data_IF_063032204176
#
_entry.id   IF_063032204176
#
_cell.length_a   1.000
_cell.length_b   1.000
_cell.length_c   1.000
_cell.angle_alpha   90.00
_cell.angle_beta   90.00
_cell.angle_gamma   90.00
#
_symmetry.space_group_name_H-M   'P 1'
#
loop_
_entity.id
_entity.type
_entity.pdbx_description
1 polymer ?
#
# COMPACT_ATOMS: atom_id res chain seq x y z
N UNK A 1 3.36 2.04 -18.80
CA UNK A 1 4.06 2.89 -18.52
C UNK A 1 3.45 3.76 -17.47
N UNK A 2 3.54 3.26 -16.70
CA UNK A 2 2.38 4.01 -15.31
C UNK A 2 4.15 5.02 -14.65
N UNK A 3 3.71 6.64 -13.72
CA UNK A 3 4.19 7.22 -13.37
C UNK A 3 5.12 6.06 -12.43
N UNK A 4 4.80 5.61 -11.59
CA UNK A 4 5.43 5.01 -10.58
C UNK A 4 6.70 4.13 -11.22
N UNK A 5 6.72 3.57 -11.95
CA UNK A 5 7.18 2.55 -13.12
C UNK A 5 8.52 3.51 -13.67
N UNK A 6 8.06 5.04 -13.69
CA UNK A 6 9.60 5.68 -14.02
C UNK A 6 10.08 6.34 -13.11
N UNK A 7 9.58 6.54 -11.64
CA UNK A 7 10.08 7.53 -10.36
C UNK A 7 11.04 6.67 -9.62
N UNK A 8 9.97 5.10 -9.39
CA UNK A 8 10.55 4.22 -8.40
C UNK A 8 12.40 3.97 -8.38
N UNK A 9 12.39 3.41 -10.08
CA UNK A 9 13.96 3.35 -10.29
C UNK A 9 14.92 4.77 -9.78
N UNK A 10 14.52 5.82 -10.20
CA UNK A 10 15.44 7.40 -9.90
C UNK A 10 15.07 7.07 -8.25
N UNK A 11 14.23 7.15 -7.39
CA UNK A 11 13.85 6.99 -5.84
C UNK A 11 14.79 6.24 -5.29
N UNK A 12 15.44 4.56 -6.16
CA UNK A 12 15.65 3.80 -5.51
C UNK A 12 17.74 4.18 -5.67
N UNK A 13 17.51 4.56 -7.02
CA UNK A 13 19.55 5.56 -7.05
C UNK A 13 19.59 6.59 -6.17
N UNK A 14 18.32 7.58 -5.56
CA UNK A 14 18.19 8.60 -4.70
C UNK A 14 18.86 9.74 -5.87
N UNK A 15 18.21 9.65 -7.15
CA UNK A 15 18.26 10.48 -8.42
C UNK A 15 17.12 11.62 -8.20
N UNK A 16 17.27 11.97 -6.80
CA UNK A 16 15.28 12.78 -6.30
C UNK A 16 15.47 14.28 -7.75
N UNK A 17 16.12 14.51 -8.07
CA UNK A 17 16.33 15.59 -9.02
C UNK A 17 15.96 15.64 -10.77
N UNK A 18 16.31 14.05 -10.80
CA UNK A 18 15.45 13.75 -12.30
C UNK A 18 14.33 13.25 -12.29
N UNK A 19 13.59 13.42 -10.73
CA UNK A 19 11.46 13.52 -10.93
C UNK A 19 11.11 15.51 -10.88
N UNK A 20 12.18 15.99 -10.22
CA UNK A 20 11.61 17.42 -10.04
C UNK A 20 11.18 17.80 -11.18
N UNK A 21 10.18 18.94 -11.83
CA UNK A 21 9.09 19.43 -12.93
C UNK A 21 10.51 19.98 -13.23
N UNK A 22 10.91 20.20 -14.81
CA UNK A 22 11.85 21.16 -15.35
C UNK A 22 11.19 22.57 -15.16
N UNK A 23 10.00 22.74 -15.45
CA UNK A 23 10.19 24.22 -14.83
C UNK A 23 10.14 25.20 -13.63
N UNK A 24 10.45 24.44 -12.70
CA UNK A 24 10.52 24.58 -11.38
C UNK A 24 11.92 25.08 -11.14
N UNK A 25 12.92 25.17 -12.26
CA UNK A 25 14.62 24.85 -12.92
C UNK A 25 15.35 25.54 -11.69
N UNK A 26 15.19 24.23 -10.89
CA UNK A 26 16.23 23.72 -9.79
C UNK A 26 15.35 24.95 -8.34
N UNK A 27 14.28 25.37 -8.29
CA UNK A 27 14.17 26.49 -7.75
C UNK A 27 13.25 25.52 -6.34
N UNK A 28 13.64 24.62 -5.83
CA UNK A 28 13.05 23.67 -4.90
C UNK A 28 14.01 23.80 -3.70
N UNK A 29 13.55 23.22 -2.50
CA UNK A 29 14.13 22.61 -1.13
C UNK A 29 14.41 21.13 -1.74
N UNK A 30 15.81 20.76 -1.80
CA UNK A 30 15.79 19.19 -2.11
C UNK A 30 15.29 18.29 -1.08
N UNK A 31 15.31 18.14 0.07
CA UNK A 31 14.45 18.12 1.05
C UNK A 31 13.46 17.51 1.33
N UNK A 32 12.51 18.76 0.75
CA UNK A 32 10.74 18.97 0.56
C UNK A 32 10.92 17.99 -0.52
N UNK A 33 11.52 17.96 -1.69
CA UNK A 33 11.31 16.79 -2.71
C UNK A 33 11.40 15.71 -2.77
N UNK A 34 13.07 15.44 -2.23
CA UNK A 34 12.76 13.81 -1.33
C UNK A 34 11.73 13.65 -0.74
N UNK A 35 11.28 14.17 0.01
CA UNK A 35 10.19 13.82 0.91
C UNK A 35 8.73 13.55 0.34
N UNK A 36 8.34 14.47 -0.55
CA UNK A 36 7.27 14.41 -1.35
C UNK A 36 7.34 13.53 -2.37
N UNK A 37 8.67 13.29 -2.89
CA UNK A 37 8.50 11.22 -3.64
C UNK A 37 8.75 10.10 -3.01
N UNK A 38 9.07 10.11 -2.17
CA UNK A 38 8.83 9.13 -1.38
C UNK A 38 7.34 8.75 -0.62
N UNK A 39 7.19 9.76 -0.26
CA UNK A 39 5.67 9.64 0.56
C UNK A 39 4.43 8.90 -0.77
N UNK A 40 4.90 9.85 -1.50
CA UNK A 40 3.87 9.80 -3.13
C UNK A 40 3.98 8.48 -3.74
N UNK A 41 4.89 8.21 -3.50
CA UNK A 41 5.50 6.70 -4.26
C UNK A 41 4.67 5.61 -3.16
N UNK A 42 5.00 5.30 -1.84
CA UNK A 42 4.35 4.60 -0.91
C UNK A 42 3.06 5.25 -0.80
N UNK A 43 2.07 5.82 -1.04
CA UNK A 43 1.11 6.08 -1.09
C UNK A 43 0.11 5.06 -2.59
N UNK A 44 1.18 5.39 -3.40
CA UNK A 44 0.76 5.00 -5.03
C UNK A 44 1.49 3.24 -4.84
N UNK A 45 1.59 2.52 -3.76
CA UNK A 45 1.58 1.56 -4.38
C UNK A 45 0.36 0.54 -4.43
N UNK A 46 0.75 -0.59 -5.33
CA UNK A 46 -0.68 -1.56 -5.40
C UNK A 46 -1.12 -2.43 -4.58
N UNK A 47 -0.32 -2.79 -3.66
CA UNK A 47 -0.93 -3.71 -2.64
C UNK A 47 -1.80 -2.15 -1.38
N UNK A 48 -3.04 -2.31 -1.08
CA UNK A 48 -3.06 -1.69 -0.18
C UNK A 48 -2.96 -1.55 1.59
N UNK A 49 -2.23 -2.77 1.93
CA UNK A 49 -1.93 -2.81 3.18
C UNK A 49 -0.55 -2.35 3.20
N UNK A 50 0.25 -2.16 2.44
CA UNK A 50 1.35 -1.60 2.52
C UNK A 50 1.44 0.13 2.34
N UNK A 51 0.34 0.56 1.73
CA UNK A 51 0.04 2.04 2.10
C UNK A 51 -0.06 2.69 3.63
N UNK A 52 0.93 3.84 3.48
CA UNK A 52 0.56 4.61 5.12
C UNK A 52 -1.16 5.06 5.33
N UNK A 53 -0.98 5.16 6.33
CA UNK A 53 -2.65 5.69 6.60
C UNK A 53 -2.53 7.15 6.57
N UNK A 54 -4.02 8.57 6.16
CA UNK A 54 -3.66 9.54 5.77
C UNK A 54 -3.21 10.28 6.76
N UNK A 55 -2.85 9.90 8.21
CA UNK A 55 -2.24 10.18 9.31
C UNK A 55 -0.50 10.60 9.00
N UNK A 56 -0.39 9.55 8.69
CA UNK A 56 0.84 9.14 8.95
C UNK A 56 1.51 10.51 7.50
N UNK A 57 0.88 9.90 6.86
CA UNK A 57 0.94 10.70 5.17
C UNK A 57 1.25 12.14 5.72
N UNK A 58 0.07 13.24 6.44
CA UNK A 58 0.27 14.08 7.04
C UNK A 58 1.19 14.86 7.88
N UNK A 59 1.91 13.75 8.63
CA UNK A 59 3.23 13.82 9.84
C UNK A 59 4.64 13.90 8.73
N UNK A 60 4.51 12.42 7.82
CA UNK A 60 5.70 12.27 7.06
C UNK A 60 5.50 14.05 6.44
N UNK A 61 4.88 14.59 5.46
CA UNK A 61 4.82 15.67 4.84
C UNK A 61 5.11 16.78 5.47
N UNK A 62 4.90 16.88 6.96
CA UNK A 62 5.57 18.36 8.13
C UNK A 62 6.42 17.88 8.03
N UNK A 63 7.22 16.47 7.79
CA UNK A 63 8.74 16.33 8.19
C UNK A 63 9.24 16.89 9.62
N UNK A 64 8.58 17.15 10.40
CA UNK A 64 8.54 16.79 12.16
C UNK A 64 9.49 16.02 12.51
N UNK A 65 9.38 14.73 11.93
CA UNK A 65 10.26 13.27 12.61
C UNK A 65 11.18 13.05 11.58
N UNK A 66 12.46 13.37 11.34
CA UNK A 66 13.68 12.59 10.88
C UNK A 66 13.86 11.53 10.75
N UNK A 67 13.21 10.73 12.01
CA UNK A 67 12.71 9.50 12.11
C UNK A 67 12.02 8.34 11.23
N UNK A 68 10.70 9.00 11.20
CA UNK A 68 10.36 8.52 10.39
C UNK A 68 9.89 8.76 8.60
N UNK A 69 11.00 9.85 8.50
CA UNK A 69 11.37 9.71 7.09
C UNK A 69 12.72 8.98 6.90
N UNK A 70 13.28 9.01 7.41
CA UNK A 70 14.93 7.66 7.39
C UNK A 70 14.24 6.44 7.54
N UNK A 71 12.84 5.77 8.19
CA UNK A 71 12.39 4.60 8.33
C UNK A 71 11.98 4.37 6.73
N UNK A 72 11.27 5.15 6.47
CA UNK A 72 10.54 5.29 5.24
C UNK A 72 11.57 5.16 4.12
N UNK A 73 12.46 5.51 3.71
CA UNK A 73 13.76 5.92 3.14
C UNK A 73 14.63 4.32 3.14
N UNK A 74 14.61 3.44 3.87
CA UNK A 74 15.11 2.12 4.34
C UNK A 74 14.13 1.08 4.54
N UNK A 75 12.57 1.45 3.52
CA UNK A 75 11.89 0.52 2.92
C UNK A 75 12.65 -0.49 2.36
N UNK A 76 11.77 -1.44 2.00
CA UNK A 76 12.35 -2.71 0.60
C UNK A 76 12.19 -2.09 -0.52
N UNK A 77 10.68 -1.23 -0.77
CA UNK A 77 10.58 -0.65 -2.06
C UNK A 77 11.67 0.21 -2.09
N UNK A 78 12.53 1.19 -1.51
CA UNK A 78 13.64 1.90 -2.03
C UNK A 78 14.93 1.49 -1.75
N UNK A 79 15.23 0.37 -1.74
CA UNK A 79 16.52 -0.48 -1.72
C UNK A 79 16.75 -1.02 -3.06
N UNK A 80 17.74 -0.36 -3.49
CA UNK A 80 18.40 -0.75 -4.83
C UNK A 80 17.98 -2.26 -5.23
N UNK A 81 17.44 -2.86 -6.46
CA UNK A 81 17.35 -4.28 -6.61
C UNK A 81 18.68 -4.94 -6.78
N UNK A 82 19.57 -5.70 -5.58
CA UNK A 82 20.35 -6.43 -5.74
C UNK A 82 20.20 -7.44 -6.93
N UNK A 83 19.10 -7.51 -7.78
CA UNK A 83 19.08 -8.93 -8.37
C UNK A 83 19.68 -8.11 -9.88
N UNK A 84 21.17 -7.91 -10.25
CA UNK A 84 21.72 -7.61 -11.05
C UNK A 84 22.92 -8.45 -11.69
N UNK A 85 23.90 -8.90 -10.14
CA UNK A 85 25.19 -10.30 -10.55
C UNK A 85 24.67 -11.79 -9.93
N UNK A 86 24.17 -12.27 -10.36
CA UNK A 86 24.46 -14.01 -10.69
C UNK A 86 24.22 -14.27 -11.70
N UNK A 87 25.51 -15.13 -12.29
CA UNK A 87 24.95 -15.76 -13.46
C UNK A 87 24.07 -16.96 -13.53
N UNK A 88 23.62 -17.13 -14.77
CA UNK A 88 22.86 -18.35 -14.67
C UNK A 88 23.45 -19.86 -13.77
N UNK A 89 23.09 -20.57 -13.19
CA UNK A 89 23.36 -21.93 -12.60
C UNK A 89 22.33 -22.81 -11.77
N UNK A 90 21.56 -22.74 -12.34
CA UNK A 90 20.17 -24.01 -12.74
C UNK A 90 20.62 -24.44 -11.09
N UNK A 91 18.78 -25.45 -11.00
CA UNK A 91 18.61 -26.02 -10.00
C UNK A 91 17.73 -25.80 -8.35
N UNK A 92 16.38 -25.57 -8.53
CA UNK A 92 15.79 -25.84 -7.39
C UNK A 92 14.11 -26.33 -7.69
N UNK A 93 14.43 -28.10 -8.33
CA UNK A 93 12.65 -28.35 -8.57
C UNK A 93 12.28 -28.78 -7.80
N UNK A 94 11.06 -28.48 -7.29
CA UNK A 94 10.27 -28.96 -6.73
C UNK A 94 8.83 -28.68 -7.39
N UNK A 95 7.63 -29.75 -8.39
CA UNK A 95 6.72 -29.66 -8.88
C UNK A 95 5.70 -30.15 -7.87
N UNK A 96 4.26 -29.61 -8.19
CA UNK A 96 2.99 -30.48 -7.68
C UNK A 96 2.49 -30.29 -6.44
N UNK A 97 1.05 -29.60 -6.31
CA UNK A 97 -0.17 -30.10 -6.25
C UNK A 97 -1.17 -29.35 -6.48
N UNK A 98 -2.60 -30.18 -6.63
CA UNK A 98 -3.82 -29.54 -7.21
C UNK A 98 -4.35 -29.93 -5.62
N UNK A 99 -5.29 -28.53 -5.25
CA UNK A 99 -7.37 -29.33 -5.42
C UNK A 99 -7.83 -27.86 -4.83
N UNK A 100 -8.87 -27.91 -5.68
CA UNK A 100 -9.90 -26.96 -4.86
C UNK A 100 -11.17 -27.79 -4.35
N UNK A 101 -11.53 -27.93 -3.00
CA UNK A 101 -12.38 -27.98 -2.61
C UNK A 101 -14.06 -27.66 -2.71
N UNK A 102 -14.73 -28.42 -3.29
CA UNK A 102 -15.64 -27.68 -3.48
C UNK A 102 -16.75 -27.39 -2.74
N UNK A 103 -18.28 -26.92 -2.44
CA UNK A 103 -19.23 -27.20 -1.92
C UNK A 103 -19.85 -28.27 -1.55
N UNK A 104 -20.34 -28.73 0.10
CA UNK A 104 -20.83 -29.69 0.31
C UNK A 104 -22.17 -29.13 0.83
N UNK A 105 -23.01 -29.03 0.50
CA UNK A 105 -24.46 -29.16 0.75
C UNK A 105 -25.57 -30.14 1.13
N UNK A 106 -26.02 -29.98 2.08
CA UNK A 106 -27.08 -31.23 3.20
C UNK A 106 -28.34 -29.92 3.91
N UNK A 107 -29.79 -30.38 3.30
CA UNK A 107 -30.80 -30.52 3.52
C UNK A 107 -30.62 -30.99 4.63
N UNK A 108 -32.12 -30.62 6.00
CA UNK A 108 -32.99 -30.29 5.58
C UNK A 108 -33.82 -29.92 7.22
N UNK A 109 -34.31 -28.88 7.94
CA UNK A 109 -35.35 -28.88 8.63
C UNK A 109 -36.28 -29.53 9.46
N UNK A 110 -36.44 -29.32 10.73
CA UNK A 110 -38.06 -28.54 11.04
C UNK A 110 -37.48 -27.80 12.36
N UNK A 111 -39.13 -27.16 12.99
CA UNK A 111 -39.99 -26.73 12.29
C UNK A 111 -40.50 -25.58 12.64
N UNK A 112 -41.60 -25.16 12.40
CA UNK A 112 -42.07 -23.61 12.79
C UNK A 112 -43.24 -23.53 14.62
N UNK A 113 -43.40 -22.18 14.85
CA UNK A 113 -44.44 -21.83 15.50
C UNK A 113 -43.79 -20.22 15.95
N UNK A 114 -44.32 -19.15 16.01
CA UNK A 114 -45.75 -18.75 15.44
C UNK A 114 -45.84 -17.23 15.60
N UNK A 115 -46.79 -16.25 14.78
CA UNK A 115 -46.56 -15.10 14.39
C UNK A 115 -47.51 -14.07 15.64
N UNK A 116 -46.54 -13.41 16.06
CA UNK A 116 -47.57 -12.09 17.29
C UNK A 116 -46.93 -10.90 17.22
N UNK A 117 -46.82 -9.85 16.07
CA UNK A 117 -47.84 -9.00 16.27
C UNK A 117 -47.98 -8.13 17.21
N UNK A 118 -47.44 -6.84 17.78
CA UNK A 118 -48.15 -5.57 17.94
C UNK A 118 -47.72 -4.45 17.85
N UNK A 119 -48.28 -3.49 17.37
CA UNK A 119 -48.00 -2.00 16.88
C UNK A 119 -47.81 -1.61 18.15
N UNK A 120 -47.25 0.21 17.90
CA UNK A 120 -47.81 1.14 18.97
C UNK A 120 -46.53 1.55 19.93
N UNK A 121 -46.54 2.62 19.99
CA UNK A 121 -46.79 4.31 19.58
C UNK A 121 -45.85 5.11 20.32
N UNK A 122 -45.19 6.24 20.32
CA UNK A 122 -44.04 7.39 21.08
C UNK A 122 -45.03 7.69 21.97
N UNK A 123 -44.19 7.82 23.13
CA UNK A 123 -44.75 9.17 23.87
C UNK A 123 -43.51 9.98 24.17
N UNK A 124 -43.72 11.31 24.24
CA UNK A 124 -42.74 12.52 24.86
C UNK A 124 -43.35 13.16 26.48
N UNK A 125 -42.08 13.16 26.71
CA UNK A 125 -41.37 14.15 27.86
C UNK A 125 -40.36 13.68 28.74
N UNK A 126 -39.57 14.83 29.31
CA UNK A 126 -40.05 16.09 29.93
C UNK A 126 -38.44 16.97 29.53
#
# INVERSE_FOLDING_TARGET
LTITEWALPLARDKKFKEIADPKLKDVFVEAELKRMVLVGLACSQNKQEQRPIMSEVVELLKGESAEKLSNLENDEMFKPDLTSSFQDSSHSSHPDSSDCITEEKNSKADTIDEAVDSSETVPSAR
#
